data_IF_991320996052
#
_entry.id   IF_991320996052
#
_cell.length_a   1.000
_cell.length_b   1.000
_cell.length_c   1.000
_cell.angle_alpha   90.00
_cell.angle_beta   90.00
_cell.angle_gamma   90.00
#
_symmetry.space_group_name_H-M   'P 1'
#
loop_
_entity.id
_entity.type
_entity.pdbx_description
1 polymer ?
#
# COMPACT_ATOMS: atom_id res chain seq x y z
N UNK A 1 11.07 28.55 -19.52
CA UNK A 1 12.34 27.89 -18.77
C UNK A 1 12.58 26.98 -18.85
N UNK A 2 13.96 26.56 -19.47
CA UNK A 2 14.02 25.63 -20.38
C UNK A 2 15.04 24.49 -18.75
N UNK A 3 14.97 23.13 -19.35
CA UNK A 3 15.40 22.51 -17.44
C UNK A 3 16.71 22.88 -17.48
N UNK A 4 17.98 22.98 -18.53
CA UNK A 4 19.38 23.27 -18.47
C UNK A 4 19.58 24.61 -17.27
N UNK A 5 17.94 25.88 -17.91
CA UNK A 5 18.41 26.64 -17.19
C UNK A 5 17.93 27.10 -15.27
N UNK A 6 16.93 25.91 -15.23
CA UNK A 6 16.63 25.44 -13.57
C UNK A 6 17.88 25.04 -13.21
N UNK A 7 18.31 23.64 -13.87
CA UNK A 7 19.54 23.41 -13.10
C UNK A 7 20.62 24.37 -13.20
N UNK A 8 21.19 25.52 -13.97
CA UNK A 8 21.82 26.82 -13.65
C UNK A 8 21.35 27.62 -12.46
N UNK A 9 20.20 27.54 -12.50
CA UNK A 9 19.88 28.63 -11.30
C UNK A 9 19.71 27.98 -9.99
N UNK A 10 19.79 26.30 -9.75
CA UNK A 10 20.23 25.74 -8.49
C UNK A 10 21.73 25.97 -8.41
N UNK A 11 22.68 26.00 -9.25
CA UNK A 11 23.74 26.02 -8.90
C UNK A 11 24.33 27.10 -8.90
N UNK A 12 23.82 28.18 -8.64
CA UNK A 12 24.40 29.61 -8.41
C UNK A 12 24.38 29.54 -6.83
N UNK A 13 23.45 28.80 -6.41
CA UNK A 13 23.47 28.83 -4.94
C UNK A 13 24.32 28.37 -3.87
N UNK A 14 24.98 27.52 -4.87
CA UNK A 14 26.38 26.88 -4.51
C UNK A 14 28.17 27.43 -4.61
N UNK A 15 27.39 28.73 -5.33
CA UNK A 15 28.63 29.79 -5.62
C UNK A 15 29.15 30.07 -4.25
N UNK A 16 29.87 30.10 -2.66
CA UNK A 16 30.29 30.26 -1.61
C UNK A 16 31.42 30.85 -1.81
N UNK A 17 32.27 30.56 -3.22
CA UNK A 17 33.54 31.22 -2.98
C UNK A 17 33.48 31.35 -4.71
N UNK A 18 33.58 33.03 -4.93
CA UNK A 18 33.43 33.76 -6.32
C UNK A 18 35.28 33.38 -6.79
N UNK A 19 35.85 33.55 -6.37
CA UNK A 19 37.10 33.68 -6.93
C UNK A 19 37.46 32.11 -7.53
N UNK A 20 36.88 31.06 -7.22
CA UNK A 20 36.80 29.82 -7.63
C UNK A 20 35.75 29.04 -7.49
N UNK A 21 34.51 29.40 -8.47
CA UNK A 21 33.24 28.94 -8.23
C UNK A 21 33.34 27.82 -8.47
N UNK A 22 33.64 27.00 -9.77
CA UNK A 22 33.57 26.18 -10.14
C UNK A 22 33.99 24.97 -8.78
N UNK A 23 34.97 25.24 -8.24
CA UNK A 23 35.54 24.35 -7.04
C UNK A 23 34.69 24.55 -5.67
N UNK A 24 34.27 25.83 -5.67
CA UNK A 24 33.11 25.90 -4.40
C UNK A 24 31.90 25.54 -4.95
N UNK A 25 31.27 25.27 -6.08
CA UNK A 25 29.91 24.18 -6.64
C UNK A 25 30.18 22.69 -6.55
N UNK A 26 31.66 22.41 -7.01
CA UNK A 26 32.05 21.12 -6.78
C UNK A 26 32.38 20.34 -5.00
N UNK A 27 32.43 21.21 -4.61
CA UNK A 27 32.55 21.32 -2.72
C UNK A 27 31.22 20.84 -2.15
N UNK A 28 30.77 22.18 -2.45
CA UNK A 28 29.33 22.23 -1.42
C UNK A 28 28.13 21.41 -2.02
N UNK A 29 28.33 20.91 -3.23
CA UNK A 29 27.29 19.90 -3.98
C UNK A 29 27.57 18.67 -3.22
N UNK A 30 28.97 17.93 -3.25
CA UNK A 30 29.52 16.97 -2.64
C UNK A 30 28.88 16.69 -1.12
N UNK A 31 28.92 17.77 -0.15
CA UNK A 31 28.71 17.61 1.13
C UNK A 31 27.45 17.50 0.77
N UNK A 32 26.72 18.20 0.04
CA UNK A 32 25.14 18.24 -0.01
C UNK A 32 24.58 16.30 -0.08
N UNK A 33 25.55 15.87 -0.87
CA UNK A 33 24.97 14.79 -1.40
C UNK A 33 25.48 13.55 -0.09
N UNK A 34 26.87 14.39 -0.22
CA UNK A 34 26.93 13.26 1.27
C UNK A 34 26.46 13.36 2.30
N UNK A 35 25.67 14.39 3.06
CA UNK A 35 24.73 14.64 4.22
C UNK A 35 23.55 14.13 3.44
N UNK A 36 22.93 14.01 2.05
CA UNK A 36 22.07 13.59 2.04
C UNK A 36 21.70 11.93 2.20
N UNK A 37 23.25 10.95 1.49
CA UNK A 37 23.26 10.01 1.83
C UNK A 37 23.34 9.58 3.09
N UNK A 38 24.37 9.97 4.26
CA UNK A 38 24.04 9.80 5.36
C UNK A 38 22.86 10.21 6.10
N UNK A 39 21.99 11.12 5.78
CA UNK A 39 20.28 10.88 6.22
C UNK A 39 20.23 9.58 6.04
N UNK A 40 20.48 9.40 5.07
CA UNK A 40 19.55 7.89 4.36
C UNK A 40 20.23 6.91 5.22
N UNK A 41 20.94 7.18 5.71
CA UNK A 41 21.56 5.81 6.63
C UNK A 41 21.27 6.03 8.20
N UNK A 42 21.60 6.79 8.43
CA UNK A 42 21.96 7.27 9.97
C UNK A 42 20.08 7.53 10.66
N UNK A 43 19.20 7.50 9.55
CA UNK A 43 17.25 7.70 9.69
C UNK A 43 17.02 6.53 9.99
N UNK A 44 17.46 5.29 10.11
CA UNK A 44 16.76 3.86 10.35
C UNK A 44 16.47 3.81 11.58
N UNK A 45 16.59 5.46 12.56
CA UNK A 45 16.05 5.09 13.71
C UNK A 45 14.91 6.15 13.91
N UNK A 46 14.91 7.60 13.01
CA UNK A 46 13.90 8.61 13.89
C UNK A 46 13.67 9.13 11.97
N UNK A 47 12.54 9.09 11.69
CA UNK A 47 11.33 9.83 10.54
C UNK A 47 12.26 10.48 9.74
N UNK A 48 12.47 9.84 8.52
CA UNK A 48 12.07 10.34 7.32
C UNK A 48 12.24 12.41 6.77
N UNK A 49 13.85 12.48 6.69
CA UNK A 49 13.57 13.75 6.48
C UNK A 49 13.39 13.92 5.10
N UNK A 50 11.88 14.83 4.83
CA UNK A 50 11.15 15.42 4.03
C UNK A 50 12.16 16.21 3.77
N UNK A 51 12.99 15.93 1.87
CA UNK A 51 13.63 17.15 1.04
C UNK A 51 12.73 17.05 0.20
N UNK A 52 11.64 17.77 0.10
CA UNK A 52 11.09 18.82 -0.61
C UNK A 52 9.60 19.66 -0.18
N UNK A 53 10.40 20.88 0.83
CA UNK A 53 9.61 21.70 1.69
C UNK A 53 7.80 22.29 0.68
N UNK A 54 6.49 21.43 1.11
CA UNK A 54 5.82 22.02 1.18
C UNK A 54 4.79 20.79 1.65
N UNK A 55 5.03 20.44 2.60
CA UNK A 55 4.27 19.05 3.58
C UNK A 55 4.07 20.69 4.75
N UNK A 56 2.42 20.53 4.94
CA UNK A 56 1.77 21.15 6.51
C UNK A 56 2.42 20.13 7.17
N UNK A 57 2.76 20.67 8.64
CA UNK A 57 2.76 19.59 9.74
C UNK A 57 2.90 18.54 10.23
N UNK A 58 4.27 17.72 10.23
CA UNK A 58 4.30 16.73 10.98
C UNK A 58 3.07 15.60 11.36
N UNK A 59 2.53 14.66 10.29
CA UNK A 59 1.67 13.77 9.93
C UNK A 59 1.68 13.17 11.18
N UNK A 60 1.02 13.08 12.38
CA UNK A 60 1.08 12.69 13.51
C UNK A 60 0.66 10.93 13.29
N UNK A 61 1.75 9.79 13.36
CA UNK A 61 1.95 8.65 13.26
C UNK A 61 1.08 7.81 13.57
N UNK A 62 1.12 8.16 15.08
CA UNK A 62 0.24 7.64 16.63
C UNK A 62 -1.02 7.05 15.96
N UNK A 63 -1.96 7.52 15.33
CA UNK A 63 -2.97 7.47 15.12
C UNK A 63 -3.38 6.53 13.76
N UNK A 64 -2.42 6.46 13.26
CA UNK A 64 -2.86 5.19 12.03
C UNK A 64 -2.45 4.12 11.86
N UNK A 65 -3.27 3.08 11.97
CA UNK A 65 -3.02 1.34 12.25
C UNK A 65 -2.04 0.77 10.52
N UNK A 66 -1.33 0.05 10.75
CA UNK A 66 -0.05 -0.34 10.55
C UNK A 66 0.57 0.72 9.47
N UNK A 67 0.55 1.71 10.18
CA UNK A 67 1.83 2.88 9.76
C UNK A 67 1.37 3.29 7.95
N UNK A 68 0.11 2.76 7.80
CA UNK A 68 -0.65 3.36 6.58
C UNK A 68 -0.33 4.82 6.23
N UNK A 69 0.18 5.83 7.16
CA UNK A 69 0.63 6.80 6.99
C UNK A 69 1.31 7.17 5.30
N UNK A 70 0.68 7.89 4.56
CA UNK A 70 1.71 8.73 3.36
C UNK A 70 0.79 10.11 3.18
N UNK A 71 1.56 10.20 2.04
CA UNK A 71 0.50 11.64 1.39
C UNK A 71 0.19 11.38 0.12
N UNK A 72 -1.52 12.01 0.44
CA UNK A 72 -2.09 11.88 -0.72
C UNK A 72 -1.86 12.99 -1.85
N UNK A 73 -2.05 12.65 -2.69
CA UNK A 73 -1.75 13.09 -4.12
C UNK A 73 -2.88 13.76 -5.12
N UNK A 74 -3.21 14.75 -4.77
CA UNK A 74 -3.76 15.85 -5.71
C UNK A 74 -5.31 16.09 -4.66
N UNK A 75 -6.18 16.47 -5.49
CA UNK A 75 -7.53 16.83 -4.61
C UNK A 75 -8.08 15.83 -3.56
N UNK A 76 -7.78 16.20 -2.23
CA UNK A 76 -8.74 14.92 -1.04
C UNK A 76 -10.40 15.14 -1.80
N UNK A 77 -11.13 13.86 -1.64
CA UNK A 77 -12.31 13.88 -1.76
C UNK A 77 -13.24 13.23 -0.55
N UNK A 78 -14.09 14.29 0.07
CA UNK A 78 -14.92 13.49 0.76
C UNK A 78 -15.87 12.68 0.64
N UNK A 79 -16.33 11.41 0.84
CA UNK A 79 -17.25 10.38 -0.08
C UNK A 79 -17.69 9.74 1.32
N UNK A 80 -19.20 9.34 1.30
CA UNK A 80 -20.22 8.98 2.12
C UNK A 80 -19.95 7.31 1.11
N UNK A 81 -19.30 6.18 2.05
CA UNK A 81 -19.08 4.73 1.64
C UNK A 81 -20.77 3.97 1.89
N UNK A 82 -20.84 3.61 0.97
CA UNK A 82 -21.94 2.45 0.62
C UNK A 82 -21.80 1.21 1.71
N UNK A 83 -22.91 0.86 2.40
CA UNK A 83 -23.06 -0.05 3.65
C UNK A 83 -22.30 -1.20 3.41
N UNK A 84 -22.33 -1.75 1.78
CA UNK A 84 -21.21 -3.03 1.58
C UNK A 84 -20.03 -2.44 1.73
N UNK A 85 -19.71 -1.27 1.15
CA UNK A 85 -18.03 -1.07 0.99
C UNK A 85 -17.96 -0.54 3.00
N UNK A 86 -18.63 -0.41 3.40
CA UNK A 86 -18.30 -0.09 4.85
C UNK A 86 -18.28 -2.10 5.59
N UNK A 87 -19.10 -2.70 5.22
CA UNK A 87 -18.70 -4.13 5.52
C UNK A 87 -17.44 -4.80 5.15
N UNK A 88 -17.10 -4.79 4.11
CA UNK A 88 -15.84 -5.27 3.30
C UNK A 88 -14.60 -4.85 3.99
N UNK A 89 -15.06 -3.53 4.21
CA UNK A 89 -13.47 -2.50 5.12
C UNK A 89 -13.40 -3.58 6.31
N UNK A 90 -14.34 -3.26 6.96
CA UNK A 90 -14.39 -3.44 8.01
C UNK A 90 -14.09 -5.35 8.69
N UNK A 91 -14.58 -6.33 7.92
CA UNK A 91 -14.04 -7.47 7.49
C UNK A 91 -12.47 -7.39 7.13
N UNK A 92 -12.18 -7.05 6.63
CA UNK A 92 -10.70 -6.88 6.09
C UNK A 92 -9.99 -6.02 7.18
N UNK A 93 -10.24 -4.80 7.91
CA UNK A 93 -9.40 -4.51 8.80
C UNK A 93 -9.02 -5.62 10.05
N UNK A 94 -10.33 -6.39 10.57
CA UNK A 94 -10.25 -7.04 11.74
C UNK A 94 -9.83 -8.52 11.28
N UNK A 95 -9.49 -8.63 9.87
CA UNK A 95 -9.13 -10.28 9.85
C UNK A 95 -7.69 -10.07 9.75
N UNK A 96 -7.21 -8.96 8.88
CA UNK A 96 -5.50 -8.46 8.83
C UNK A 96 -5.26 -7.45 10.04
N UNK A 97 -5.89 -7.36 11.51
CA UNK A 97 -4.93 -6.33 12.45
C UNK A 97 -4.71 -7.52 13.62
N UNK A 98 -3.02 -7.65 13.66
CA UNK A 98 -2.82 -7.81 14.58
C UNK A 98 -2.90 -8.13 16.12
N UNK A 99 -3.35 -7.38 16.38
CA UNK A 99 -3.99 -6.55 17.76
C UNK A 99 -5.26 -7.21 18.18
N UNK A 100 -5.68 -8.27 16.98
CA UNK A 100 -6.90 -9.13 17.24
C UNK A 100 -6.48 -10.46 17.51
N UNK A 101 -5.64 -10.32 16.71
CA UNK A 101 -4.97 -12.32 16.90
C UNK A 101 -5.34 -13.29 18.58
N UNK A 102 -5.11 -12.04 19.55
CA UNK A 102 -5.17 -12.59 20.95
C UNK A 102 -6.75 -12.64 20.99
N UNK A 103 -7.61 -12.06 20.36
CA UNK A 103 -9.10 -12.04 20.52
C UNK A 103 -9.60 -13.09 20.32
N UNK A 104 -9.33 -13.29 18.77
CA UNK A 104 -9.48 -14.18 17.42
C UNK A 104 -9.03 -15.97 18.10
N UNK A 105 -7.63 -15.99 18.91
CA UNK A 105 -7.49 -17.27 19.63
C UNK A 105 -8.60 -17.55 20.45
N UNK A 106 -8.60 -16.25 21.67
CA UNK A 106 -10.12 -16.52 22.64
C UNK A 106 -11.57 -17.12 22.21
N UNK A 107 -11.77 -16.30 21.02
CA UNK A 107 -12.94 -16.52 20.46
C UNK A 107 -12.93 -18.19 19.73
N UNK A 108 -12.11 -18.68 19.16
CA UNK A 108 -12.08 -19.60 18.57
C UNK A 108 -12.13 -20.78 19.98
N UNK A 109 -10.98 -20.64 21.05
CA UNK A 109 -11.02 -21.62 21.95
C UNK A 109 -12.51 -21.33 23.06
N UNK A 110 -13.25 -19.96 22.94
CA UNK A 110 -14.63 -20.08 23.84
C UNK A 110 -15.61 -20.87 22.74
N UNK A 111 -16.02 -20.68 21.46
CA UNK A 111 -16.37 -21.33 20.23
C UNK A 111 -16.29 -23.22 20.45
N UNK A 112 -14.58 -23.38 20.65
CA UNK A 112 -14.43 -24.84 20.69
C UNK A 112 -14.66 -25.40 22.10
N UNK A 113 -14.86 -24.81 23.34
CA UNK A 113 -15.58 -25.33 24.37
C UNK A 113 -17.19 -25.00 24.43
N UNK A 114 -17.59 -24.52 23.64
CA UNK A 114 -18.89 -24.36 23.50
C UNK A 114 -19.62 -26.12 22.63
N UNK A 115 -18.91 -26.36 21.80
CA UNK A 115 -19.07 -27.46 20.96
C UNK A 115 -18.20 -28.86 21.63
N UNK A 116 -19.16 -29.84 21.43
CA UNK A 116 -18.76 -31.46 21.87
C UNK A 116 -17.55 -31.69 21.61
N UNK A 117 -17.12 -32.23 23.04
CA UNK A 117 -15.65 -32.92 23.20
C UNK A 117 -15.20 -33.79 21.84
N UNK A 118 -15.77 -33.65 20.57
CA UNK A 118 -15.27 -34.70 19.58
C UNK A 118 -15.58 -34.00 17.96
N UNK A 119 -15.93 -32.47 18.05
CA UNK A 119 -15.29 -31.63 16.87
C UNK A 119 -14.07 -31.32 16.38
N UNK A 120 -13.38 -32.33 15.61
CA UNK A 120 -12.08 -31.77 15.08
C UNK A 120 -12.49 -30.43 13.87
N UNK A 121 -12.13 -29.19 14.39
CA UNK A 121 -12.46 -28.19 13.59
C UNK A 121 -11.12 -28.22 12.69
N UNK A 122 -11.33 -28.44 10.97
CA UNK A 122 -11.02 -28.12 10.53
C UNK A 122 -9.77 -26.58 10.13
N UNK A 123 -9.01 -26.16 9.76
CA UNK A 123 -8.23 -25.03 9.55
C UNK A 123 -9.65 -23.93 9.09
N UNK A 124 -10.15 -24.66 7.67
CA UNK A 124 -10.74 -24.37 7.08
C UNK A 124 -12.09 -23.77 7.41
N UNK A 125 -12.73 -24.55 8.32
CA UNK A 125 -14.02 -24.78 9.39
C UNK A 125 -13.75 -23.14 10.30
N UNK A 126 -12.38 -23.34 10.84
CA UNK A 126 -12.36 -22.66 11.82
C UNK A 126 -12.32 -21.09 11.15
N UNK A 127 -11.46 -20.99 9.66
CA UNK A 127 -11.47 -19.53 8.92
C UNK A 127 -13.33 -19.24 8.61
N UNK A 128 -13.95 -20.43 8.16
CA UNK A 128 -15.65 -20.22 8.24
C UNK A 128 -15.77 -19.60 9.53
N UNK A 129 -16.22 -20.08 10.30
CA UNK A 129 -16.46 -19.78 12.13
C UNK A 129 -15.94 -18.45 11.96
N UNK A 130 -14.90 -17.86 11.72
CA UNK A 130 -14.25 -16.15 12.10
C UNK A 130 -15.09 -15.58 10.93
N UNK A 131 -14.84 -15.60 9.90
CA UNK A 131 -15.56 -15.01 8.67
C UNK A 131 -17.12 -14.63 9.22
N UNK A 132 -17.79 -15.60 9.70
CA UNK A 132 -19.45 -15.64 9.63
C UNK A 132 -19.94 -14.86 10.67
N UNK A 133 -19.00 -15.11 12.34
CA UNK A 133 -19.64 -15.19 13.53
C UNK A 133 -18.65 -14.87 14.63
N UNK A 134 -17.15 -14.02 13.93
CA UNK A 134 -16.20 -13.32 14.87
C UNK A 134 -16.68 -11.66 15.25
N UNK A 135 -17.33 -11.15 14.15
CA UNK A 135 -17.81 -9.78 14.25
C UNK A 135 -19.27 -9.02 15.03
N UNK A 136 -20.37 -10.54 15.42
CA UNK A 136 -20.89 -10.20 16.15
C UNK A 136 -20.50 -10.50 18.05
N UNK A 137 -19.15 -11.54 18.00
CA UNK A 137 -18.94 -11.69 19.37
C UNK A 137 -17.95 -10.75 19.58
N UNK A 138 -17.39 -10.07 18.81
CA UNK A 138 -16.16 -8.73 19.10
C UNK A 138 -16.96 -7.66 19.60
N UNK A 139 -18.23 -7.72 19.13
CA UNK A 139 -19.18 -5.98 18.91
C UNK A 139 -19.04 -5.44 20.30
N UNK A 140 -18.70 -5.90 21.05
CA UNK A 140 -19.15 -5.70 22.64
C UNK A 140 -17.83 -5.88 23.26
N UNK A 141 -16.41 -5.82 22.74
CA UNK A 141 -15.33 -6.01 23.33
C UNK A 141 -14.31 -4.91 23.64
N UNK A 142 -14.44 -4.07 22.13
CA UNK A 142 -13.57 -2.63 21.90
C UNK A 142 -14.01 -1.96 21.15
N UNK A 143 -13.67 -0.61 20.65
CA UNK A 143 -13.97 0.75 19.93
C UNK A 143 -13.93 0.10 18.56
N UNK A 144 -12.68 -1.13 18.73
CA UNK A 144 -12.90 -1.42 17.06
C UNK A 144 -14.39 -1.95 16.87
N UNK A 145 -15.25 -2.32 17.43
CA UNK A 145 -16.23 -3.29 17.28
C UNK A 145 -17.49 -2.37 16.61
N UNK A 146 -17.36 -1.06 16.78
CA UNK A 146 -18.25 -0.29 16.33
C UNK A 146 -17.87 0.01 14.52
N UNK A 147 -17.08 -0.25 14.22
CA UNK A 147 -16.97 -0.38 12.67
C UNK A 147 -16.17 1.20 12.64
N UNK A 148 -15.88 1.35 11.18
CA UNK A 148 -15.38 2.52 10.51
C UNK A 148 -17.07 3.70 9.94
N UNK A 149 -16.39 4.72 10.40
CA UNK A 149 -16.93 5.93 10.05
C UNK A 149 -17.27 5.80 8.54
N UNK A 150 -18.95 6.16 8.39
CA UNK A 150 -19.42 5.96 7.11
C UNK A 150 -18.61 7.00 6.07
N UNK A 151 -18.02 8.29 6.49
CA UNK A 151 -17.42 9.33 6.03
C UNK A 151 -16.11 8.73 5.86
N UNK A 152 -15.24 8.74 4.47
CA UNK A 152 -13.91 8.45 3.99
C UNK A 152 -13.44 9.35 3.40
N UNK A 153 -12.04 9.56 3.22
CA UNK A 153 -11.35 10.17 2.63
C UNK A 153 -11.24 9.63 0.83
N UNK A 154 -11.49 9.70 -0.06
CA UNK A 154 -11.10 9.24 -1.48
C UNK A 154 -9.77 9.97 -1.75
N UNK A 155 -8.17 9.46 -2.63
CA UNK A 155 -7.47 10.09 -3.04
C UNK A 155 -7.54 8.99 -4.38
N UNK A 156 -6.76 10.27 -5.89
CA UNK A 156 -6.67 9.60 -6.62
C UNK A 156 -5.01 9.22 -7.08
N UNK A 157 -4.15 9.37 -5.90
CA UNK A 157 -2.60 9.07 -5.94
C UNK A 157 -2.55 8.96 -4.28
N UNK A 158 -1.82 8.19 -4.08
CA UNK A 158 -0.94 8.54 -2.87
C UNK A 158 0.58 8.06 -2.63
N UNK A 159 1.36 8.55 -2.17
CA UNK A 159 2.85 8.37 -1.93
C UNK A 159 2.72 7.77 -0.28
N UNK A 160 3.51 6.25 -0.54
CA UNK A 160 4.05 5.83 0.53
C UNK A 160 5.26 4.50 0.51
N UNK A 161 5.86 4.85 1.34
CA UNK A 161 7.39 3.75 1.19
C UNK A 161 8.10 4.28 -0.09
N UNK A 162 8.10 4.90 -0.46
CA UNK A 162 9.32 5.88 -1.85
C UNK A 162 8.31 5.37 -2.74
N UNK A 163 7.14 4.69 -3.05
CA UNK A 163 6.28 5.03 -4.05
C UNK A 163 5.13 5.45 -3.87
N UNK A 164 4.54 6.20 -5.72
CA UNK A 164 4.34 6.93 -6.07
C UNK A 164 2.74 6.26 -6.66
N UNK A 165 1.92 5.69 -6.44
CA UNK A 165 0.58 5.16 -6.65
C UNK A 165 -0.43 6.10 -7.08
N UNK A 166 -0.62 6.25 -8.35
CA UNK A 166 -2.10 6.55 -8.82
C UNK A 166 -2.88 5.70 -9.26
N UNK A 167 -4.19 6.05 -9.42
CA UNK A 167 -5.39 5.17 -9.76
C UNK A 167 -5.78 5.18 -10.76
N UNK A 168 -6.30 3.84 -11.88
CA UNK A 168 -6.43 3.59 -13.22
C UNK A 168 -6.97 5.04 -13.86
N UNK A 169 -8.28 5.72 -12.64
CA UNK A 169 -8.76 6.56 -13.53
C UNK A 169 -8.05 8.06 -13.79
N UNK A 170 -7.03 7.86 -12.59
CA UNK A 170 -6.10 8.97 -13.18
C UNK A 170 -4.96 9.10 -13.82
N UNK A 171 -4.76 7.84 -14.34
CA UNK A 171 -3.34 7.65 -15.64
C UNK A 171 -4.05 7.43 -17.08
N UNK A 172 -5.71 7.07 -16.58
CA UNK A 172 -6.37 6.77 -18.15
C UNK A 172 -5.73 7.51 -19.38
N UNK A 173 -5.11 9.18 -19.16
CA UNK A 173 -5.02 9.67 -20.20
C UNK A 173 -3.66 10.42 -20.35
N UNK A 174 -2.57 9.65 -19.67
CA UNK A 174 -1.38 9.47 -19.18
C UNK A 174 -0.13 8.79 -19.61
N UNK A 175 0.70 8.91 -20.78
CA UNK A 175 1.88 8.50 -21.24
C UNK A 175 2.30 7.60 -19.44
N UNK A 176 2.43 7.97 -18.40
CA UNK A 176 2.93 7.45 -17.15
C UNK A 176 2.18 6.01 -16.62
N UNK A 177 2.25 5.08 -16.21
CA UNK A 177 1.45 4.27 -15.08
C UNK A 177 1.93 3.79 -14.05
N UNK A 178 1.17 4.05 -12.87
CA UNK A 178 1.81 4.15 -11.67
C UNK A 178 0.49 3.35 -10.84
N UNK A 179 -0.21 2.48 -11.23
CA UNK A 179 -1.77 2.13 -10.99
C UNK A 179 -1.00 0.44 -10.22
N UNK A 180 -0.28 -0.55 -11.12
CA UNK A 180 0.18 -1.54 -10.53
C UNK A 180 0.81 -1.96 -8.94
N UNK A 181 0.23 -2.67 -8.62
CA UNK A 181 0.57 -3.49 -6.94
C UNK A 181 0.78 -4.43 -7.05
N UNK A 182 1.82 -4.72 -6.09
CA UNK A 182 1.91 -6.19 -5.77
C UNK A 182 1.65 -6.07 -4.34
N UNK A 183 1.05 -7.75 -3.92
CA UNK A 183 1.16 -7.57 -2.26
C UNK A 183 1.68 -9.12 -1.88
N UNK A 184 2.81 -8.93 -1.36
CA UNK A 184 3.79 -10.51 -1.32
C UNK A 184 3.45 -11.24 0.05
N UNK A 185 2.89 -11.87 -0.04
CA UNK A 185 2.79 -12.55 1.55
C UNK A 185 3.58 -13.04 1.92
N UNK A 186 4.60 -13.05 3.13
CA UNK A 186 5.40 -13.52 3.85
C UNK A 186 5.27 -15.00 4.15
N UNK A 187 4.00 -15.75 4.30
CA UNK A 187 3.36 -16.58 4.64
C UNK A 187 3.34 -17.59 2.87
N UNK A 188 3.89 -18.43 2.58
CA UNK A 188 3.76 -19.13 1.30
C UNK A 188 4.58 -18.47 0.06
N UNK A 189 5.02 -17.44 0.28
CA UNK A 189 5.70 -16.98 -0.66
C UNK A 189 4.86 -16.83 -2.11
N UNK A 190 3.80 -15.84 -2.05
CA UNK A 190 2.73 -15.99 -3.47
C UNK A 190 2.26 -14.50 -3.37
N UNK A 191 2.51 -14.25 -4.59
CA UNK A 191 2.68 -12.83 -5.39
C UNK A 191 1.27 -12.41 -5.64
N UNK A 192 0.33 -11.60 -5.05
CA UNK A 192 -1.09 -11.15 -5.57
C UNK A 192 -0.64 -10.29 -6.02
N UNK A 193 -0.87 -10.13 -8.00
CA UNK A 193 -0.96 -8.55 -8.25
C UNK A 193 -2.21 -7.98 -8.61
N UNK A 194 -2.25 -6.88 -8.36
CA UNK A 194 -3.80 -5.76 -8.93
C UNK A 194 -3.21 -5.21 -9.55
N UNK A 195 -4.55 -4.31 -9.93
CA UNK A 195 -4.51 -2.80 -10.76
C UNK A 195 -5.15 -1.46 -9.78
N UNK A 196 -5.00 -1.12 -9.67
CA UNK A 196 -4.92 0.50 -8.42
C UNK A 196 -6.17 0.95 -9.04
N UNK A 197 -7.56 0.27 -8.14
CA UNK A 197 -8.95 1.60 -8.56
C UNK A 197 -9.28 2.54 -7.86
N UNK A 198 -9.08 2.42 -6.72
CA UNK A 198 -9.40 3.24 -5.65
C UNK A 198 -8.62 3.50 -3.85
N UNK A 199 -8.38 4.73 -4.07
CA UNK A 199 -7.69 4.79 -2.72
C UNK A 199 -8.27 5.54 -1.28
N UNK A 200 -8.38 4.87 -0.03
CA UNK A 200 -9.58 5.28 0.86
C UNK A 200 -8.78 5.47 2.65
N UNK A 201 -9.00 7.16 2.62
CA UNK A 201 -8.35 6.67 4.32
C UNK A 201 -9.54 6.39 5.23
N UNK A 202 -9.67 5.87 5.86
CA UNK A 202 -10.70 5.05 6.51
C UNK A 202 -10.45 5.56 8.26
N UNK A 203 -11.75 6.23 8.89
CA UNK A 203 -11.86 6.87 10.04
C UNK A 203 -12.48 6.17 10.95
N UNK A 204 -11.68 5.65 12.21
CA UNK A 204 -12.51 4.86 13.31
C UNK A 204 -12.91 5.97 14.22
N UNK A 205 -13.99 7.11 14.16
CA UNK A 205 -14.01 7.71 15.14
C UNK A 205 -13.00 8.56 15.98
N UNK A 206 -11.80 8.96 15.12
CA UNK A 206 -10.48 9.53 15.66
C UNK A 206 -10.30 8.38 16.89
N UNK A 207 -10.05 7.12 16.75
CA UNK A 207 -9.46 6.28 17.39
C UNK A 207 -8.08 5.85 16.79
N UNK A 208 -8.78 5.44 15.12
CA UNK A 208 -7.37 5.32 14.56
C UNK A 208 -7.68 5.53 12.84
N UNK A 209 -6.98 5.96 12.09
CA UNK A 209 -7.24 5.80 10.69
C UNK A 209 -6.46 4.61 10.13
N UNK A 210 -6.97 4.22 8.84
CA UNK A 210 -6.44 3.49 8.20
C UNK A 210 -6.32 3.70 6.35
N UNK A 211 -5.38 3.58 5.67
CA UNK A 211 -5.61 3.80 4.33
C UNK A 211 -5.22 2.50 3.40
N UNK A 212 -6.20 1.84 2.75
CA UNK A 212 -6.58 1.10 2.23
C UNK A 212 -6.90 1.54 0.38
N UNK A 213 -5.93 0.25 -0.29
CA UNK A 213 -6.05 0.49 -1.88
C UNK A 213 -7.38 -0.58 -2.49
N UNK A 214 -7.64 0.12 -3.10
CA UNK A 214 -9.18 -1.08 -4.14
C UNK A 214 -8.50 -1.54 -5.55
N UNK A 215 -8.29 -2.67 -5.09
CA UNK A 215 -7.29 -3.31 -6.50
C UNK A 215 -7.95 -4.44 -7.09
N UNK A 216 -7.79 -4.55 -8.42
CA UNK A 216 -8.85 -5.62 -9.32
C UNK A 216 -7.49 -6.54 -9.53
N UNK A 217 -7.47 -7.54 -8.70
CA UNK A 217 -6.37 -8.65 -8.30
C UNK A 217 -6.64 -9.63 -8.97
N UNK A 218 -5.56 -10.17 -10.21
CA UNK A 218 -5.36 -11.29 -10.41
C UNK A 218 -5.89 -12.86 -9.65
N UNK A 219 -6.23 -13.46 -10.58
CA UNK A 219 -6.91 -14.59 -9.87
C UNK A 219 -5.54 -15.64 -10.04
N UNK A 220 -4.93 -16.40 -9.08
CA UNK A 220 -3.62 -16.86 -9.20
C UNK A 220 -4.26 -18.33 -9.50
N UNK A 221 -5.53 -18.92 -8.63
CA UNK A 221 -5.92 -20.08 -8.66
C UNK A 221 -6.67 -20.71 -10.16
N UNK A 222 -7.00 -19.65 -11.09
CA UNK A 222 -7.45 -20.09 -12.60
C UNK A 222 -6.00 -19.68 -13.39
N UNK A 223 -4.77 -19.57 -13.08
CA UNK A 223 -3.95 -19.66 -13.77
C UNK A 223 -3.79 -18.11 -14.37
N UNK A 224 -4.40 -17.41 -13.70
CA UNK A 224 -3.90 -15.68 -14.41
C UNK A 224 -2.75 -14.98 -14.10
N UNK A 225 -2.07 -16.06 -13.57
CA UNK A 225 -0.54 -15.99 -13.11
C UNK A 225 0.15 -16.86 -13.98
N UNK A 226 0.85 -16.51 -14.75
CA UNK A 226 2.77 -17.52 -15.20
C UNK A 226 3.52 -17.24 -15.39
N UNK A 227 4.36 -17.80 -15.30
CA UNK A 227 5.96 -17.68 -15.73
C UNK A 227 5.89 -17.66 -17.72
N UNK A 228 6.68 -16.99 -18.26
CA UNK A 228 7.36 -17.30 -19.65
C UNK A 228 8.80 -17.94 -19.51
N UNK A 229 9.54 -18.61 -20.68
CA UNK A 229 10.51 -19.34 -20.76
C UNK A 229 11.79 -18.37 -20.54
N UNK A 230 11.31 -17.09 -20.58
CA UNK A 230 12.49 -16.12 -20.15
C UNK A 230 12.81 -15.95 -18.89
N UNK A 231 11.68 -16.70 -17.94
CA UNK A 231 11.50 -15.81 -16.65
C UNK A 231 10.60 -14.61 -16.23
N UNK A 232 10.05 -14.18 -17.01
CA UNK A 232 9.57 -12.94 -17.02
C UNK A 232 7.76 -13.46 -16.08
N UNK A 233 7.43 -12.70 -15.21
CA UNK A 233 5.54 -12.88 -14.66
C UNK A 233 4.67 -12.19 -15.38
N UNK A 234 3.98 -13.07 -16.07
CA UNK A 234 2.98 -12.92 -16.86
C UNK A 234 1.62 -12.28 -16.05
N UNK A 235 0.65 -11.67 -15.98
CA UNK A 235 -0.56 -11.57 -15.32
C UNK A 235 -1.89 -11.41 -16.33
N UNK A 236 -2.95 -12.13 -16.12
CA UNK A 236 -4.01 -11.45 -17.01
C UNK A 236 -4.98 -11.28 -15.99
N UNK A 237 -5.50 -9.56 -16.02
CA UNK A 237 -6.81 -9.04 -15.61
C UNK A 237 -7.92 -9.38 -16.03
N UNK A 238 -8.58 -10.25 -17.02
CA UNK A 238 -9.43 -10.25 -17.36
C UNK A 238 -9.78 -11.38 -16.53
N UNK A 239 -9.10 -11.61 -16.00
CA UNK A 239 -9.47 -13.24 -15.00
C UNK A 239 -9.10 -12.80 -13.94
N UNK A 240 -10.38 -12.19 -12.77
CA UNK A 240 -9.86 -11.22 -11.66
C UNK A 240 -10.09 -12.23 -10.59
N UNK A 241 -9.64 -12.56 -9.50
CA UNK A 241 -10.11 -13.36 -8.19
C UNK A 241 -11.36 -12.85 -7.73
N UNK A 242 -11.99 -11.92 -7.91
CA UNK A 242 -13.51 -11.40 -8.05
C UNK A 242 -13.43 -10.11 -8.44
N UNK A 243 -15.02 -9.43 -8.63
CA UNK A 243 -15.31 -8.42 -9.11
C UNK A 243 -15.60 -7.17 -8.24
N UNK A 244 -15.26 -7.45 -6.96
CA UNK A 244 -15.90 -7.06 -5.65
C UNK A 244 -17.17 -6.43 -5.49
N UNK A 245 -17.94 -7.19 -6.04
CA UNK A 245 -19.62 -6.75 -6.34
C UNK A 245 -20.17 -7.32 -5.26
N UNK A 246 -19.59 -8.39 -4.81
CA UNK A 246 -20.37 -9.28 -3.21
C UNK A 246 -19.76 -9.09 -2.35
N UNK A 247 -20.39 -9.21 -1.19
CA UNK A 247 -20.15 -9.09 0.12
C UNK A 247 -18.89 -9.65 0.57
N UNK A 248 -18.75 -11.02 0.08
CA UNK A 248 -17.91 -11.94 0.32
C UNK A 248 -16.55 -11.83 -0.52
N UNK A 249 -16.66 -10.90 -1.28
CA UNK A 249 -15.38 -10.48 -2.01
C UNK A 249 -14.51 -9.70 -1.25
N UNK A 250 -13.10 -9.92 -1.10
CA UNK A 250 -11.87 -8.43 -0.73
C UNK A 250 -10.79 -7.94 -1.29
N UNK A 251 -11.43 -7.15 -1.88
CA UNK A 251 -10.79 -6.07 -3.24
C UNK A 251 -9.78 -5.36 -2.25
N UNK A 252 -9.78 -4.99 -0.88
CA UNK A 252 -9.04 -3.93 -0.61
C UNK A 252 -7.31 -4.92 -0.13
N UNK A 253 -6.57 -3.91 -0.06
CA UNK A 253 -5.10 -4.06 0.41
C UNK A 253 -4.19 -3.51 1.43
N UNK A 254 -3.69 -3.31 2.17
CA UNK A 254 -2.93 -2.47 3.26
C UNK A 254 -2.35 -1.67 2.08
N UNK A 255 -1.97 0.02 2.51
CA UNK A 255 -1.33 0.47 1.84
C UNK A 255 0.09 0.11 2.15
N UNK A 256 0.83 0.05 3.29
CA UNK A 256 1.96 -0.82 3.85
C UNK A 256 2.70 -1.70 3.20
N UNK A 257 1.32 -2.60 2.86
CA UNK A 257 1.90 -4.15 2.71
C UNK A 257 2.24 -4.11 0.60
N UNK A 258 2.18 -3.03 0.15
CA UNK A 258 2.01 -3.30 -1.14
C UNK A 258 2.98 -2.57 -1.84
N UNK A 259 3.92 -3.28 -2.98
CA UNK A 259 5.06 -2.55 -3.67
C UNK A 259 4.20 -1.85 -5.26
N UNK A 260 5.40 -1.16 -6.09
CA UNK A 260 4.65 -0.64 -7.40
C UNK A 260 5.19 -1.74 -8.38
N UNK A 261 4.54 -2.16 -9.23
CA UNK A 261 4.92 -2.73 -10.55
C UNK A 261 4.15 -1.94 -11.59
N UNK A 262 4.86 -1.74 -12.91
CA UNK A 262 4.64 -1.90 -14.11
C UNK A 262 4.12 -2.78 -14.82
N UNK A 263 3.00 -2.69 -15.97
CA UNK A 263 2.66 -3.81 -16.80
C UNK A 263 3.14 -3.45 -18.20
N UNK A 264 3.74 -4.40 -18.83
CA UNK A 264 4.10 -4.09 -20.47
C UNK A 264 2.60 -5.11 -21.27
N UNK A 265 2.38 -4.87 -21.63
CA UNK A 265 1.50 -5.71 -22.66
C UNK A 265 2.19 -6.45 -23.63
N UNK A 266 1.92 -7.63 -23.41
CA UNK A 266 2.96 -8.94 -23.96
C UNK A 266 2.36 -8.62 -25.50
N UNK A 267 3.34 -8.28 -26.58
CA UNK A 267 3.17 -8.29 -28.25
C UNK A 267 2.57 -9.88 -28.56
N UNK A 268 2.93 -10.92 -27.87
CA UNK A 268 2.39 -12.45 -28.21
C UNK A 268 1.20 -12.89 -27.86
N UNK A 269 0.50 -12.05 -26.60
CA UNK A 269 -0.51 -12.78 -26.13
C UNK A 269 -1.14 -11.48 -25.85
N UNK A 270 -2.47 -11.12 -26.18
CA UNK A 270 -3.15 -10.36 -26.02
C UNK A 270 -3.94 -10.76 -24.98
N UNK A 271 -4.15 -9.91 -23.73
CA UNK A 271 -4.91 -9.71 -22.40
C UNK A 271 -3.71 -10.24 -21.17
N UNK A 272 -2.14 -10.72 -21.71
CA UNK A 272 -1.49 -10.78 -20.87
C UNK A 272 -0.14 -9.82 -20.92
N UNK A 273 -0.13 -9.12 -19.17
CA UNK A 273 0.83 -8.21 -18.92
C UNK A 273 2.27 -8.77 -18.47
N UNK A 274 3.35 -8.54 -18.70
CA UNK A 274 4.29 -8.67 -18.42
C UNK A 274 4.81 -7.65 -16.93
N UNK A 275 5.28 -8.07 -15.75
CA UNK A 275 5.35 -7.62 -14.63
C UNK A 275 6.48 -6.76 -14.37
N UNK A 276 6.39 -6.01 -14.18
CA UNK A 276 7.91 -5.28 -13.96
C UNK A 276 8.02 -4.77 -12.39
N UNK A 277 8.95 -4.96 -11.78
CA UNK A 277 8.95 -4.94 -10.11
C UNK A 277 9.70 -3.05 -10.41
N UNK A 278 8.87 -2.31 -9.86
CA UNK A 278 9.59 -0.76 -9.61
C UNK A 278 10.61 -1.18 -8.29
N UNK A 279 11.82 -0.21 -8.25
CA UNK A 279 12.96 -0.12 -7.28
C UNK A 279 11.98 1.30 -6.34
N UNK A 280 11.82 1.39 -5.18
CA UNK A 280 11.46 2.54 -5.17
C UNK A 280 12.48 3.57 -5.08
N UNK A 281 12.04 4.82 -5.51
CA UNK A 281 13.40 5.46 -5.62
C UNK A 281 14.46 6.32 -4.68
N UNK A 282 13.34 6.34 -3.39
CA UNK A 282 14.19 6.71 -2.47
C UNK A 282 15.15 5.25 -1.20
N UNK A 283 14.96 4.38 -2.18
CA UNK A 283 15.44 2.89 -0.96
C UNK A 283 16.26 2.45 -2.34
N UNK A 284 17.73 2.83 -2.29
CA UNK A 284 19.09 1.92 -2.29
C UNK A 284 19.56 0.19 -1.77
N UNK A 285 18.97 -0.41 -2.81
CA UNK A 285 19.60 -2.54 -2.46
C UNK A 285 21.11 -1.71 -2.19
N UNK A 286 21.24 -1.66 -0.42
CA UNK A 286 22.30 -2.51 -0.15
C UNK A 286 22.76 -3.90 -0.49
N UNK A 287 23.51 -4.06 -1.00
CA UNK A 287 24.21 -5.61 -0.68
C UNK A 287 24.92 -5.72 0.61
N UNK A 288 23.92 -6.94 1.65
CA UNK A 288 24.93 -7.03 2.55
C UNK A 288 25.83 -7.59 2.38
N UNK A 289 26.81 -7.14 2.70
CA UNK A 289 28.26 -7.56 3.13
C UNK A 289 28.28 -8.46 4.06
#
# INVERSE_FOLDING_TARGET
MYPFERFFFFLKEYVSNKAHSESSIAEDYIVEEGITFCSNYLEVHYATFDMHDNNPSSIDQSNYLFGSVGTGIGKEEIIVLDEKSLIQIHQFVLRHCDQIESYRESFVNVEKRKRRRHTHLTPKDVEKLINDTFHEWFRDKVTLARGPNMIAKRFSGYYINGFKFRTISRVKDKKTQNYGVVNTTEIGGVSYFGQLSDIFEIDYFGSFKVVLFKCNLANVTLMGIKRDDLGFTLVNFSRLVHTGEKLEHDPFVFSLQVEQVFYVENPKNNNWFIVIRTRPRDLFDMVKL
#
